data_IF_266212217383
#
_entry.id   IF_266212217383
#
_cell.length_a   1.000
_cell.length_b   1.000
_cell.length_c   1.000
_cell.angle_alpha   90.00
_cell.angle_beta   90.00
_cell.angle_gamma   90.00
#
_symmetry.space_group_name_H-M   'P 1'
#
loop_
_entity.id
_entity.type
_entity.pdbx_description
1 polymer ?
#
# COMPACT_ATOMS: atom_id res chain seq x y z
N UNK A 1 2.87 7.59 25.18
CA UNK A 1 3.68 8.33 24.48
C UNK A 1 2.99 7.75 23.15
N UNK A 2 2.61 9.17 22.68
CA UNK A 2 1.81 10.09 21.38
C UNK A 2 3.39 9.48 20.19
N UNK A 3 2.58 9.04 19.08
CA UNK A 3 3.51 9.13 17.89
C UNK A 3 4.04 7.87 17.76
N UNK A 4 3.94 6.83 18.54
CA UNK A 4 4.93 5.44 18.74
C UNK A 4 4.04 4.45 17.46
N UNK A 5 5.24 3.43 16.98
CA UNK A 5 4.98 3.17 16.17
C UNK A 5 5.47 1.66 16.26
N UNK A 6 4.99 0.64 16.24
CA UNK A 6 4.76 -0.79 16.61
C UNK A 6 5.14 -2.09 14.34
N UNK A 7 6.50 -1.93 14.77
CA UNK A 7 6.35 -2.92 13.85
C UNK A 7 6.34 -3.70 13.53
N UNK A 8 5.49 -4.90 12.74
CA UNK A 8 4.74 -6.36 13.02
C UNK A 8 5.51 -7.09 11.60
N UNK A 9 6.31 -8.09 11.90
CA UNK A 9 6.97 -8.73 10.61
C UNK A 9 6.38 -10.06 11.03
N UNK A 10 5.48 -10.67 9.96
CA UNK A 10 4.98 -12.16 9.68
C UNK A 10 6.73 -12.76 9.06
N UNK A 11 6.56 -14.07 9.96
CA UNK A 11 7.82 -14.59 8.94
C UNK A 11 7.54 -16.58 8.90
N UNK A 12 7.77 -16.73 7.93
CA UNK A 12 7.49 -18.09 7.99
C UNK A 12 8.62 -18.56 6.89
N UNK A 13 9.54 -19.76 7.47
CA UNK A 13 10.30 -19.89 6.80
C UNK A 13 11.67 -19.42 5.31
N UNK A 14 11.53 -18.10 6.63
CA UNK A 14 12.70 -16.89 5.93
C UNK A 14 13.32 -16.39 6.36
N UNK A 15 14.10 -17.25 7.15
CA UNK A 15 15.16 -17.12 8.31
C UNK A 15 16.50 -16.05 7.65
N UNK A 16 16.92 -15.98 6.88
CA UNK A 16 17.72 -15.89 6.21
C UNK A 16 17.54 -14.34 5.54
N UNK A 17 16.53 -13.61 4.95
CA UNK A 17 16.27 -12.72 4.54
C UNK A 17 15.27 -11.68 6.05
N UNK A 18 15.07 -12.31 6.96
CA UNK A 18 14.75 -11.56 8.12
C UNK A 18 15.82 -10.71 8.82
N UNK A 19 16.88 -11.49 8.93
CA UNK A 19 18.14 -10.70 9.44
C UNK A 19 18.15 -9.89 8.89
N UNK A 20 18.24 -9.53 7.21
CA UNK A 20 18.73 -8.43 6.83
C UNK A 20 17.42 -7.49 6.85
N UNK A 21 15.59 -8.10 6.89
CA UNK A 21 14.71 -7.12 7.49
C UNK A 21 14.95 -6.36 9.00
N UNK A 22 15.43 -6.96 9.78
CA UNK A 22 16.10 -6.61 11.21
C UNK A 22 17.15 -5.48 10.74
N UNK A 23 18.12 -5.47 10.22
CA UNK A 23 19.33 -5.02 10.31
C UNK A 23 18.43 -3.64 9.23
N UNK A 24 17.89 -3.42 8.01
CA UNK A 24 17.39 -2.74 7.92
C UNK A 24 16.71 -1.49 8.92
N UNK A 25 15.49 -1.98 9.56
CA UNK A 25 14.67 -1.19 10.63
C UNK A 25 16.33 -1.13 12.10
N UNK A 26 16.72 -1.48 12.18
CA UNK A 26 17.38 -0.72 13.28
C UNK A 26 18.59 0.24 12.55
N UNK A 27 19.08 0.27 11.09
CA UNK A 27 19.85 1.00 10.57
C UNK A 27 18.42 2.53 10.52
N UNK A 28 17.47 2.26 10.30
CA UNK A 28 16.87 3.25 10.38
C UNK A 28 15.51 4.14 11.66
N UNK A 29 15.77 3.45 12.67
CA UNK A 29 15.61 3.50 13.90
C UNK A 29 15.61 5.26 14.38
N UNK A 30 14.49 5.48 15.13
CA UNK A 30 13.86 6.53 15.36
C UNK A 30 13.25 6.72 16.61
N UNK A 31 13.29 7.39 17.64
CA UNK A 31 12.50 7.76 18.64
C UNK A 31 10.79 7.26 18.72
N UNK A 32 10.41 7.32 17.46
CA UNK A 32 8.88 6.98 17.34
C UNK A 32 8.97 5.58 16.78
N UNK A 33 9.99 4.50 16.63
CA UNK A 33 10.19 3.25 16.88
C UNK A 33 9.76 2.74 18.61
N UNK A 34 9.15 2.16 18.62
CA UNK A 34 8.30 1.43 19.93
C UNK A 34 9.33 0.57 20.38
N UNK A 35 8.60 -0.52 19.42
CA UNK A 35 9.02 -2.09 19.61
C UNK A 35 8.92 -2.79 17.76
N UNK A 36 10.00 -4.03 18.22
CA UNK A 36 9.75 -4.95 16.34
C UNK A 36 8.86 -6.34 17.11
N UNK A 37 7.91 -6.55 16.34
CA UNK A 37 7.04 -7.77 17.05
C UNK A 37 7.21 -8.72 16.06
N UNK A 38 8.23 -9.91 15.94
CA UNK A 38 8.24 -10.77 14.88
C UNK A 38 6.98 -12.08 15.23
N UNK A 39 6.27 -12.44 13.90
CA UNK A 39 5.35 -13.14 14.44
C UNK A 39 5.85 -14.46 13.25
N UNK A 40 5.86 -15.76 14.21
CA UNK A 40 6.39 -16.90 13.37
C UNK A 40 5.66 -17.61 13.45
N UNK A 41 5.01 -18.03 11.82
CA UNK A 41 3.67 -18.80 11.79
C UNK A 41 4.06 -20.38 11.28
N UNK A 42 4.56 -20.92 12.37
CA UNK A 42 4.84 -22.33 12.17
C UNK A 42 6.07 -23.00 11.49
N UNK A 43 7.35 -21.61 10.93
CA UNK A 43 8.54 -22.66 10.44
C UNK A 43 9.29 -23.43 10.98
N UNK A 44 9.51 -24.29 9.58
CA UNK A 44 10.14 -25.75 9.87
C UNK A 44 11.25 -25.51 9.72
N UNK A 45 12.08 -24.90 8.81
CA UNK A 45 13.08 -24.94 8.65
C UNK A 45 14.30 -24.51 9.15
N UNK A 46 15.47 -24.95 9.51
CA UNK A 46 16.15 -25.05 10.66
C UNK A 46 16.72 -23.70 10.68
N UNK A 47 17.21 -23.05 9.36
CA UNK A 47 18.08 -21.83 9.66
C UNK A 47 17.08 -20.66 10.02
N UNK A 48 15.69 -20.87 9.90
CA UNK A 48 14.84 -19.71 10.21
C UNK A 48 14.61 -19.81 11.73
N UNK A 49 14.35 -21.27 12.02
CA UNK A 49 14.37 -21.52 13.53
C UNK A 49 15.83 -20.93 14.48
N UNK A 50 16.93 -20.79 13.63
CA UNK A 50 17.71 -20.46 14.60
C UNK A 50 17.84 -18.93 14.78
N UNK A 51 17.28 -18.01 13.36
CA UNK A 51 17.36 -16.92 13.46
C UNK A 51 16.49 -15.98 14.32
N UNK A 52 15.36 -16.93 14.74
CA UNK A 52 14.35 -16.53 15.58
C UNK A 52 14.48 -16.72 16.76
N UNK A 53 15.49 -18.04 17.04
CA UNK A 53 15.99 -18.19 18.51
C UNK A 53 17.23 -17.29 18.80
N UNK A 54 17.91 -16.72 17.91
CA UNK A 54 19.23 -15.58 17.88
C UNK A 54 18.20 -14.26 18.60
N UNK A 55 17.19 -13.69 17.55
CA UNK A 55 16.42 -12.38 17.85
C UNK A 55 16.14 -12.94 19.11
N UNK A 56 15.49 -13.72 19.69
CA UNK A 56 14.52 -13.89 21.10
C UNK A 56 15.67 -12.97 22.26
N UNK A 57 17.12 -13.79 22.06
CA UNK A 57 18.50 -13.54 22.97
C UNK A 57 18.78 -12.06 22.62
N UNK A 58 18.10 -11.37 22.09
CA UNK A 58 18.61 -9.64 21.72
C UNK A 58 17.58 -9.04 21.84
N UNK A 59 16.33 -9.36 22.44
CA UNK A 59 15.17 -8.97 23.23
C UNK A 59 14.46 -8.65 21.99
N UNK A 60 13.44 -8.97 20.98
CA UNK A 60 12.59 -8.57 20.03
C UNK A 60 11.50 -9.94 20.55
N UNK A 61 10.71 -9.01 20.93
CA UNK A 61 9.52 -10.04 20.99
C UNK A 61 9.39 -11.00 19.92
N UNK A 62 9.26 -12.36 19.64
CA UNK A 62 9.11 -13.29 19.18
C UNK A 62 8.04 -14.04 19.33
N UNK A 63 6.92 -13.81 18.31
CA UNK A 63 5.76 -15.08 19.11
C UNK A 63 5.58 -16.13 18.23
N UNK A 64 5.30 -16.77 18.50
CA UNK A 64 5.24 -18.88 17.74
C UNK A 64 3.60 -18.76 17.54
N UNK A 65 3.30 -19.09 16.28
CA UNK A 65 1.66 -19.86 16.19
C UNK A 65 1.80 -20.84 15.12
N UNK A 66 0.85 -22.06 14.96
CA UNK A 66 0.99 -22.92 14.36
C UNK A 66 0.69 -22.34 12.81
N UNK A 67 0.81 -22.54 11.65
CA UNK A 67 0.85 -22.23 10.11
C UNK A 67 -1.11 -22.10 9.80
N UNK A 68 -0.72 -20.34 10.03
CA UNK A 68 -2.55 -20.16 9.78
C UNK A 68 -2.54 -18.64 8.93
N UNK A 69 -1.36 -18.88 8.02
CA UNK A 69 -1.15 -17.45 6.90
C UNK A 69 -0.79 -16.22 7.58
N UNK A 70 0.02 -15.73 6.45
CA UNK A 70 0.39 -14.56 7.27
C UNK A 70 -0.70 -12.90 7.42
N UNK A 71 -2.26 -13.03 6.86
CA UNK A 71 -3.36 -12.47 7.90
C UNK A 71 -3.15 -12.91 8.82
N UNK A 72 -3.16 -14.18 9.57
CA UNK A 72 -3.55 -14.35 11.02
C UNK A 72 -2.13 -13.63 11.77
N UNK A 73 -0.50 -14.25 11.06
CA UNK A 73 0.55 -13.74 11.50
C UNK A 73 0.28 -11.94 12.13
N UNK A 74 0.14 -11.40 11.59
CA UNK A 74 -0.26 -10.03 11.57
C UNK A 74 -0.92 -9.99 12.34
N UNK A 75 -1.87 -10.14 12.06
CA UNK A 75 -3.45 -10.25 13.47
C UNK A 75 -2.83 -10.17 14.89
N UNK A 76 -1.66 -11.87 14.86
CA UNK A 76 -1.45 -11.49 16.62
C UNK A 76 -0.28 -10.71 16.62
N UNK A 77 0.35 -10.35 16.02
CA UNK A 77 1.46 -9.16 16.57
C UNK A 77 0.73 -7.97 16.56
N UNK A 78 -0.39 -7.32 15.63
CA UNK A 78 -0.95 -6.12 15.93
C UNK A 78 -1.95 -6.70 17.07
N UNK A 79 -2.05 -7.41 17.63
CA UNK A 79 -2.91 -7.63 18.59
C UNK A 79 -2.64 -7.13 20.28
N UNK A 80 -0.85 -7.74 20.10
CA UNK A 80 -0.10 -7.49 21.35
C UNK A 80 0.87 -6.02 21.14
N UNK A 81 0.93 -5.39 19.71
CA UNK A 81 1.40 -4.35 19.33
C UNK A 81 0.73 -2.95 20.69
N UNK A 82 2.09 -1.81 21.54
CA UNK A 82 1.37 -0.69 22.29
C UNK A 82 1.53 -0.12 21.47
N UNK A 83 2.14 -0.01 19.91
CA UNK A 83 2.12 1.67 19.02
C UNK A 83 0.65 1.84 18.58
N UNK A 84 1.09 3.20 18.92
CA UNK A 84 -0.66 4.12 18.38
C UNK A 84 -0.68 3.78 16.33
N UNK A 85 0.63 3.36 16.22
CA UNK A 85 0.58 3.59 14.74
C UNK A 85 1.89 1.73 14.50
N UNK A 86 0.89 1.18 13.53
CA UNK A 86 1.17 0.00 12.92
C UNK A 86 2.12 0.40 11.70
N UNK A 87 3.27 -0.76 11.43
CA UNK A 87 3.92 -0.72 10.31
C UNK A 87 4.10 -2.18 9.92
N UNK A 88 3.33 -3.67 9.35
CA UNK A 88 3.51 -4.33 8.72
C UNK A 88 5.09 -4.20 8.05
N UNK A 89 6.01 -5.21 8.16
CA UNK A 89 6.92 -5.21 7.33
C UNK A 89 7.00 -7.24 6.92
N UNK A 90 7.19 -7.11 5.63
CA UNK A 90 7.71 -8.56 5.33
C UNK A 90 8.77 -8.95 5.47
N UNK A 91 8.92 -10.02 6.27
CA UNK A 91 10.43 -10.76 6.39
C UNK A 91 11.71 -10.65 5.28
N UNK A 92 11.09 -10.49 3.71
CA UNK A 92 11.92 -10.44 3.11
C UNK A 92 12.50 -8.80 2.34
N UNK A 93 11.45 -7.95 3.39
CA UNK A 93 11.80 -6.20 2.67
C UNK A 93 12.72 -5.45 3.42
N UNK A 94 12.75 -4.41 2.88
CA UNK A 94 13.96 -3.45 4.27
C UNK A 94 12.85 -2.24 4.17
N UNK A 95 12.86 -1.38 5.36
CA UNK A 95 12.01 -0.13 5.29
C UNK A 95 13.34 1.17 5.36
N UNK A 96 12.76 1.87 4.49
CA UNK A 96 13.60 3.14 4.64
C UNK A 96 13.29 3.93 5.64
N UNK A 97 13.88 5.36 6.13
CA UNK A 97 13.78 6.00 7.48
C UNK A 97 12.64 7.40 7.15
N UNK A 98 12.06 7.53 6.26
CA UNK A 98 10.96 8.00 5.82
C UNK A 98 9.43 8.19 6.21
N UNK A 99 9.60 6.40 6.23
CA UNK A 99 8.13 5.88 7.10
C UNK A 99 8.66 6.13 8.59
N UNK A 100 9.16 6.22 9.50
CA UNK A 100 9.76 6.29 10.87
C UNK A 100 9.90 7.84 11.11
N UNK A 101 9.94 8.68 10.01
CA UNK A 101 10.30 10.06 10.71
C UNK A 101 8.91 10.85 10.24
N UNK A 102 8.41 10.84 8.82
CA UNK A 102 7.52 11.48 8.81
C UNK A 102 6.23 10.85 8.64
N UNK A 103 6.12 9.78 8.71
CA UNK A 103 4.84 9.16 8.61
C UNK A 103 3.38 9.38 10.00
N UNK A 104 4.55 9.28 11.10
CA UNK A 104 3.86 9.07 12.67
C UNK A 104 3.47 10.69 12.58
N UNK A 105 4.72 11.78 12.10
CA UNK A 105 4.06 13.28 12.43
C UNK A 105 2.42 13.21 11.26
N UNK A 106 2.61 12.84 10.48
CA UNK A 106 1.07 13.10 9.36
C UNK A 106 0.27 12.55 10.08
N UNK A 107 -0.23 11.29 10.54
CA UNK A 107 -1.01 10.87 11.22
C UNK A 107 -1.47 11.23 12.39
N UNK A 108 -0.34 12.01 13.02
CA UNK A 108 -0.38 13.10 14.55
C UNK A 108 -1.55 14.31 14.23
N UNK A 109 -0.99 14.64 13.59
CA UNK A 109 -1.29 16.09 12.73
C UNK A 109 -3.11 16.07 12.18
N UNK A 110 -3.40 14.95 11.65
CA UNK A 110 -4.66 14.95 11.13
C UNK A 110 -5.29 13.40 11.09
N UNK A 111 -6.30 13.58 12.21
CA UNK A 111 -6.66 11.95 13.07
C UNK A 111 -7.68 11.88 12.20
N UNK A 112 -8.37 12.21 10.81
CA UNK A 112 -8.81 11.40 9.54
C UNK A 112 -7.84 10.78 8.93
N UNK A 113 -7.20 11.03 8.84
CA UNK A 113 -6.13 10.08 8.20
C UNK A 113 -5.60 8.48 8.96
N UNK A 114 -6.05 7.29 7.95
CA UNK A 114 -5.59 6.01 9.06
C UNK A 114 -4.74 6.10 8.37
N UNK A 115 -4.17 5.86 6.97
CA UNK A 115 -2.84 5.36 6.57
C UNK A 115 -2.22 6.25 5.65
N UNK A 116 -0.39 5.78 5.92
CA UNK A 116 0.24 6.61 5.39
C UNK A 116 1.08 5.65 4.33
N UNK A 117 1.47 5.77 2.98
CA UNK A 117 1.94 4.80 2.54
C UNK A 117 2.75 5.70 1.53
N UNK A 118 4.00 5.02 0.65
CA UNK A 118 4.68 5.62 -0.31
C UNK A 118 5.25 4.66 -1.36
N UNK A 119 6.07 5.20 -2.40
CA UNK A 119 6.82 3.96 -2.90
C UNK A 119 7.63 3.08 -2.30
N UNK A 120 8.01 2.34 -3.74
CA UNK A 120 8.87 1.37 -3.31
C UNK A 120 9.98 1.24 -4.00
N UNK A 121 11.11 0.93 -3.97
CA UNK A 121 12.01 0.37 -4.93
C UNK A 121 12.57 -0.82 -4.71
N UNK A 122 12.53 -1.31 -6.16
CA UNK A 122 12.52 -3.01 -6.54
C UNK A 122 14.15 -3.86 -5.94
N UNK A 123 14.43 -4.71 -5.53
CA UNK A 123 15.80 -5.19 -5.43
C UNK A 123 15.86 -6.84 -5.78
N UNK A 124 16.73 -6.98 -5.69
CA UNK A 124 17.03 -9.06 -5.57
C UNK A 124 17.12 -9.11 -7.54
N UNK A 125 16.18 -10.07 -7.84
CA UNK A 125 16.07 -10.38 -9.19
C UNK A 125 15.77 -9.56 -10.74
N UNK A 126 14.74 -8.98 -9.66
CA UNK A 126 14.00 -6.76 -10.24
C UNK A 126 14.92 -5.98 -9.36
N UNK A 127 15.09 -4.95 -10.43
CA UNK A 127 15.31 -3.50 -9.77
C UNK A 127 14.54 -2.56 -10.45
N UNK A 128 14.52 -0.89 -10.08
CA UNK A 128 13.94 0.03 -10.12
C UNK A 128 12.48 0.54 -9.30
N UNK A 129 12.23 1.67 -9.49
CA UNK A 129 10.92 2.21 -8.63
C UNK A 129 9.52 1.93 -9.15
N UNK A 130 8.89 1.01 -8.42
CA UNK A 130 7.53 1.23 -8.08
C UNK A 130 6.76 2.68 -7.52
N UNK A 131 6.59 3.37 -8.34
CA UNK A 131 5.61 4.81 -8.22
C UNK A 131 3.96 3.84 -7.68
N UNK A 132 4.03 4.24 -6.88
CA UNK A 132 2.36 4.16 -6.29
C UNK A 132 1.50 5.75 -6.78
N UNK A 133 0.32 5.02 -7.06
CA UNK A 133 -0.21 6.50 -7.75
C UNK A 133 -1.00 7.03 -6.15
N UNK A 134 -1.39 8.42 -6.58
CA UNK A 134 -2.30 8.93 -5.93
C UNK A 134 -3.61 7.88 -4.98
N UNK A 135 -3.81 7.76 -4.13
CA UNK A 135 -5.03 7.06 -3.54
C UNK A 135 -6.85 7.45 -4.23
N UNK A 136 -7.11 6.37 -4.81
CA UNK A 136 -8.16 6.30 -5.56
C UNK A 136 -9.10 5.67 -5.26
N UNK A 137 -10.74 5.53 -5.16
CA UNK A 137 -11.16 4.54 -4.21
C UNK A 137 -11.23 3.21 -5.80
N UNK A 138 -11.51 3.98 -6.72
CA UNK A 138 -12.00 3.26 -8.35
C UNK A 138 -10.55 2.36 -8.48
N UNK A 139 -9.46 3.05 -8.49
CA UNK A 139 -8.10 2.48 -8.68
C UNK A 139 -8.23 1.02 -7.83
N UNK A 140 -8.17 1.42 -6.65
CA UNK A 140 -8.14 0.41 -5.77
C UNK A 140 -9.26 -1.00 -5.70
N UNK A 141 -10.56 -0.34 -6.41
CA UNK A 141 -11.48 -1.52 -6.58
C UNK A 141 -10.88 -2.15 -7.48
N UNK A 142 -10.49 -1.62 -8.65
CA UNK A 142 -10.31 -2.02 -10.01
C UNK A 142 -8.84 -3.29 -9.83
N UNK A 143 -7.79 -2.80 -8.98
CA UNK A 143 -6.69 -3.54 -9.01
C UNK A 143 -6.04 -2.77 -7.31
N UNK A 144 -5.76 -3.95 -6.32
CA UNK A 144 -4.72 -3.58 -5.34
C UNK A 144 -3.07 -2.56 -5.97
N UNK A 145 -3.03 -1.71 -6.04
CA UNK A 145 -1.87 -1.03 -5.79
C UNK A 145 -1.13 -0.62 -4.84
N UNK A 146 -1.30 -0.96 -3.45
CA UNK A 146 -1.09 -0.83 -2.07
C UNK A 146 -0.53 -2.20 -1.41
N UNK A 147 1.04 -1.56 -1.24
CA UNK A 147 1.50 -2.78 -0.20
C UNK A 147 1.14 -3.29 0.56
N UNK A 148 1.24 -3.87 1.72
CA UNK A 148 0.91 -4.16 2.96
C UNK A 148 2.12 -3.47 3.77
N UNK A 149 3.29 -3.06 3.34
CA UNK A 149 4.31 -2.23 3.98
C UNK A 149 3.29 -0.75 4.00
N UNK A 150 2.48 -0.05 4.34
CA UNK A 150 2.06 0.74 4.84
C UNK A 150 1.19 1.16 6.32
N UNK A 151 2.23 2.25 6.95
CA UNK A 151 1.91 2.88 8.23
C UNK A 151 0.13 2.76 8.55
N UNK A 152 -0.43 2.45 9.58
CA UNK A 152 -1.74 2.87 9.60
C UNK A 152 -2.16 3.25 11.41
N UNK A 153 -2.65 3.48 11.89
CA UNK A 153 -3.20 3.73 12.98
C UNK A 153 -4.11 2.51 13.45
N UNK A 154 -3.34 1.85 14.97
CA UNK A 154 -3.84 0.79 15.35
C UNK A 154 -5.56 0.72 14.81
N UNK A 155 -6.30 1.89 15.33
CA UNK A 155 -7.48 2.20 15.31
C UNK A 155 -8.21 1.76 13.67
N UNK A 156 -7.62 1.59 13.11
CA UNK A 156 -8.11 1.19 11.78
C UNK A 156 -8.27 -0.38 11.76
N UNK A 157 -7.42 -0.94 12.42
CA UNK A 157 -7.36 -2.06 12.21
C UNK A 157 -8.32 -2.72 13.19
N UNK A 158 -8.74 -1.70 14.47
CA UNK A 158 -9.61 -2.37 15.32
C UNK A 158 -10.74 -1.55 14.72
N UNK A 159 -11.08 -1.21 13.88
CA UNK A 159 -12.49 -0.99 13.25
C UNK A 159 -13.11 -1.74 12.14
N UNK A 160 -11.91 -1.97 11.00
CA UNK A 160 -12.53 -3.25 10.44
C UNK A 160 -12.42 -4.74 10.78
N UNK A 161 -11.91 -4.66 12.35
CA UNK A 161 -11.89 -6.19 12.64
C UNK A 161 -10.43 -7.00 12.38
N UNK A 162 -9.55 -6.39 11.84
CA UNK A 162 -8.02 -6.35 11.49
C UNK A 162 -8.43 -7.59 9.86
N UNK A 163 -7.09 -7.92 9.80
CA UNK A 163 -7.17 -8.98 8.66
C UNK A 163 -7.73 -10.30 8.36
N UNK A 164 -8.67 -10.33 7.39
CA UNK A 164 -9.32 -11.68 7.14
C UNK A 164 -8.40 -12.98 7.21
N UNK A 165 -8.50 -13.46 8.13
CA UNK A 165 -7.74 -14.95 8.32
C UNK A 165 -8.37 -16.25 7.75
N UNK A 166 -9.33 -16.14 6.83
CA UNK A 166 -10.43 -17.12 6.33
C UNK A 166 -10.03 -16.94 4.80
N UNK A 167 -9.38 -16.33 4.12
CA UNK A 167 -9.10 -15.78 2.76
C UNK A 167 -8.91 -17.12 1.91
N UNK A 168 -9.53 -17.21 1.08
CA UNK A 168 -9.61 -19.00 0.17
C UNK A 168 -8.05 -19.19 -0.26
N UNK A 169 -7.23 -18.13 -0.43
CA UNK A 169 -5.95 -18.39 -0.78
C UNK A 169 -5.26 -17.10 -0.29
N UNK A 170 -3.81 -17.14 0.02
CA UNK A 170 -2.93 -16.26 0.55
C UNK A 170 -2.95 -14.85 -0.96
N UNK A 171 -2.63 -13.28 -0.21
CA UNK A 171 -1.70 -12.69 -1.07
C UNK A 171 -3.02 -11.19 -1.53
N UNK A 172 -4.59 -11.45 -0.76
CA UNK A 172 -5.33 -10.51 -0.95
C UNK A 172 -5.39 -9.95 0.43
N UNK A 173 -5.00 -10.48 1.58
CA UNK A 173 -5.39 -9.73 2.73
C UNK A 173 -5.04 -8.66 2.90
N UNK A 174 -4.18 -7.71 1.92
CA UNK A 174 -4.01 -6.25 2.34
C UNK A 174 -5.18 -5.41 1.73
N UNK A 175 -5.17 -6.32 0.18
CA UNK A 175 -6.36 -5.36 -0.44
C UNK A 175 -7.96 -5.35 0.39
N UNK A 176 -8.03 -6.55 0.72
CA UNK A 176 -9.71 -6.64 1.79
C UNK A 176 -9.25 -5.42 2.31
N UNK A 177 -8.15 -5.78 3.18
CA UNK A 177 -7.73 -4.77 4.35
C UNK A 177 -8.09 -3.37 3.97
N UNK A 178 -7.50 -2.81 3.13
CA UNK A 178 -7.49 -1.50 2.63
C UNK A 178 -9.13 -0.68 1.99
N UNK A 179 -9.56 -2.06 1.32
CA UNK A 179 -11.33 -1.70 0.80
C UNK A 179 -11.88 -1.39 2.24
N UNK A 180 -11.63 -2.35 3.15
CA UNK A 180 -12.80 -2.04 4.50
C UNK A 180 -12.26 -1.02 5.19
N UNK A 181 -11.28 -0.19 5.14
CA UNK A 181 -10.72 0.57 5.83
C UNK A 181 -11.30 2.13 4.80
N UNK A 182 -11.34 2.03 3.71
CA UNK A 182 -11.90 2.84 2.25
C UNK A 182 -13.24 2.95 2.65
N UNK A 183 -13.60 1.83 2.49
CA UNK A 183 -15.26 1.55 2.90
C UNK A 183 -16.26 2.79 4.51
N UNK A 184 -14.93 2.57 5.59
CA UNK A 184 -15.34 3.51 7.08
C UNK A 184 -14.58 4.87 7.05
N UNK A 185 -14.60 5.21 5.39
CA UNK A 185 -13.93 6.90 5.46
C UNK A 185 -12.10 7.24 6.12
N UNK A 186 -11.70 5.94 5.90
CA UNK A 186 -10.20 6.05 6.46
C UNK A 186 -9.66 7.03 5.58
N UNK A 187 -8.98 8.21 5.76
CA UNK A 187 -7.97 8.48 4.65
C UNK A 187 -6.71 7.70 4.47
N UNK A 188 -6.26 7.90 3.35
CA UNK A 188 -4.96 7.14 2.96
C UNK A 188 -4.21 8.55 2.51
N UNK A 189 -2.99 8.92 2.64
CA UNK A 189 -1.96 9.26 2.43
C UNK A 189 -0.63 9.18 1.60
N UNK A 190 -0.26 9.73 0.48
CA UNK A 190 1.22 9.17 0.14
C UNK A 190 2.13 10.04 -0.03
N UNK A 191 3.11 9.81 0.65
CA UNK A 191 4.46 10.57 0.85
C UNK A 191 4.91 10.83 -0.16
N UNK A 192 4.78 10.07 -1.62
CA UNK A 192 5.58 11.08 -2.86
C UNK A 192 7.24 9.75 -2.73
N UNK A 193 7.37 9.45 -2.03
CA UNK A 193 8.91 9.07 -1.26
C UNK A 193 9.16 7.78 -1.49
N UNK A 194 10.38 7.33 -1.76
CA UNK A 194 10.63 5.48 -1.27
C UNK A 194 10.56 5.72 0.21
N UNK A 195 9.84 4.33 -0.10
CA UNK A 195 9.14 4.17 2.05
C UNK A 195 9.90 2.78 2.51
N UNK A 196 10.09 2.38 1.55
CA UNK A 196 10.74 0.89 1.75
C UNK A 196 11.21 0.62 0.13
N UNK A 197 12.17 -0.66 0.43
CA UNK A 197 12.45 -1.42 -0.69
C UNK A 197 11.86 -3.15 -0.72
N UNK A 198 11.75 -3.51 -1.82
CA UNK A 198 10.26 -4.56 -2.35
C UNK A 198 11.21 -5.94 -2.23
N UNK A 199 11.47 -6.64 -2.27
CA UNK A 199 12.18 -7.50 -2.70
C UNK A 199 11.46 -8.78 -4.10
N UNK A 200 12.09 -8.37 -5.05
CA UNK A 200 11.64 -9.46 -6.39
C UNK A 200 12.52 -10.89 -5.91
N UNK A 201 12.20 -12.01 -5.93
CA UNK A 201 12.60 -13.64 -5.67
C UNK A 201 11.65 -14.71 -6.64
N UNK A 202 12.61 -15.56 -7.22
CA UNK A 202 11.77 -16.70 -6.92
C UNK A 202 11.00 -17.37 -5.91
N UNK A 203 9.83 -17.75 -6.35
CA UNK A 203 8.59 -18.45 -5.43
C UNK A 203 8.02 -17.44 -4.93
N UNK A 204 7.98 -16.34 -4.96
CA UNK A 204 7.40 -15.59 -3.74
C UNK A 204 6.25 -15.23 -4.38
N UNK A 205 4.79 -15.66 -3.46
CA UNK A 205 3.61 -15.59 -3.28
C UNK A 205 2.79 -14.64 -4.65
N UNK A 206 3.21 -13.85 -4.84
CA UNK A 206 3.06 -12.89 -6.10
C UNK A 206 2.56 -14.26 -7.63
N UNK A 207 3.03 -14.90 -7.59
CA UNK A 207 3.49 -15.71 -9.07
C UNK A 207 2.65 -16.83 -9.03
N UNK A 208 1.55 -17.19 -7.85
CA UNK A 208 0.45 -17.86 -7.59
C UNK A 208 -0.91 -17.72 -7.41
N UNK A 209 -0.81 -16.06 -6.81
CA UNK A 209 -1.89 -15.09 -6.67
C UNK A 209 -2.64 -15.30 -8.24
N UNK A 210 -2.57 -15.11 -9.29
CA UNK A 210 -3.02 -15.16 -10.23
C UNK A 210 -3.49 -16.02 -10.54
N UNK A 211 -3.44 -17.18 -10.14
CA UNK A 211 -4.29 -18.14 -10.70
C UNK A 211 -5.58 -18.38 -9.95
N UNK A 212 -5.94 -17.95 -8.96
CA UNK A 212 -6.92 -17.66 -8.53
C UNK A 212 -7.87 -16.61 -8.03
N UNK A 213 -7.60 -15.79 -9.02
CA UNK A 213 -8.67 -14.34 -9.16
C UNK A 213 -10.07 -14.65 -8.86
N UNK A 214 -10.70 -15.40 -9.89
CA UNK A 214 -12.37 -15.17 -9.54
C UNK A 214 -12.56 -15.75 -8.62
N UNK A 215 -12.21 -16.68 -7.40
CA UNK A 215 -12.57 -17.23 -6.67
C UNK A 215 -12.55 -16.21 -5.63
N UNK A 216 -10.91 -15.64 -5.51
CA UNK A 216 -10.92 -14.53 -4.41
C UNK A 216 -11.44 -13.11 -4.57
N UNK A 217 -12.11 -12.79 -5.86
CA UNK A 217 -13.23 -11.83 -6.48
C UNK A 217 -13.97 -11.71 -5.53
N UNK A 218 -14.67 -13.11 -6.05
CA UNK A 218 -16.17 -13.23 -5.76
C UNK A 218 -16.32 -13.76 -4.07
N UNK A 219 -15.10 -14.00 -3.08
CA UNK A 219 -14.87 -14.16 -1.99
C UNK A 219 -15.22 -12.31 -1.77
N UNK A 220 -14.19 -11.90 -1.77
CA UNK A 220 -13.94 -10.49 -0.96
C UNK A 220 -15.03 -9.49 -1.28
N UNK A 221 -15.68 -9.61 -2.76
CA UNK A 221 -17.00 -8.89 -2.78
C UNK A 221 -18.24 -9.66 -2.33
N UNK A 222 -18.15 -10.81 -2.09
CA UNK A 222 -19.19 -10.98 -1.09
C UNK A 222 -19.41 -10.66 0.05
N UNK A 223 -18.42 -10.17 0.96
CA UNK A 223 -18.65 -9.63 2.10
C UNK A 223 -19.81 -8.12 2.22
N UNK A 224 -20.47 -8.20 3.18
CA UNK A 224 -21.50 -7.17 3.72
C UNK A 224 -21.01 -6.12 2.61
N UNK A 225 -19.66 -5.36 3.70
CA UNK A 225 -19.70 -4.11 3.66
C UNK A 225 -19.00 -4.04 1.93
N UNK A 226 -18.22 -5.09 1.26
CA UNK A 226 -17.57 -4.60 -0.09
C UNK A 226 -18.53 -4.87 -1.30
N UNK A 227 -19.88 -5.55 -1.03
CA UNK A 227 -21.16 -5.89 -2.10
C UNK A 227 -21.25 -4.88 -3.28
N UNK A 228 -21.40 -3.16 -2.57
CA UNK A 228 -21.26 -2.15 -3.62
C UNK A 228 -20.32 -1.74 -4.60
N UNK A 229 -18.98 -1.94 -3.75
CA UNK A 229 -17.73 -1.99 -4.36
C UNK A 229 -17.63 -2.83 -5.53
N UNK A 230 -17.90 -4.37 -5.13
CA UNK A 230 -18.11 -5.34 -6.28
C UNK A 230 -19.04 -5.19 -7.18
N UNK A 231 -20.11 -4.90 -7.26
CA UNK A 231 -21.08 -4.04 -7.96
C UNK A 231 -20.52 -2.90 -9.06
N UNK A 232 -20.00 -2.07 -8.22
CA UNK A 232 -19.14 -0.91 -9.14
C UNK A 232 -18.18 -1.42 -9.91
N UNK A 233 -17.36 -3.00 -9.45
CA UNK A 233 -15.77 -2.86 -10.16
C UNK A 233 -16.42 -3.64 -11.78
N UNK A 234 -17.81 -4.52 -11.44
CA UNK A 234 -17.99 -5.20 -12.29
C UNK A 234 -18.51 -3.87 -13.65
N UNK A 235 -19.39 -3.46 -13.22
CA UNK A 235 -20.16 -1.90 -14.14
C UNK A 235 -18.83 -2.05 -14.67
N UNK A 236 -17.68 -1.01 -14.08
CA UNK A 236 -16.31 -0.36 -14.87
C UNK A 236 -15.87 -1.17 -15.59
N UNK A 237 -15.76 -3.01 -15.39
CA UNK A 237 -15.43 -4.08 -16.30
C UNK A 237 -16.15 -4.00 -17.33
N UNK A 238 -17.59 -4.18 -17.31
CA UNK A 238 -18.51 -4.08 -18.78
C UNK A 238 -18.17 -3.02 -19.38
N UNK A 239 -18.15 -1.53 -18.62
CA UNK A 239 -17.79 -0.64 -19.89
C UNK A 239 -16.29 -0.54 -20.36
N UNK A 240 -15.48 -0.85 -19.87
CA UNK A 240 -14.13 -1.00 -20.86
C UNK A 240 -14.46 -1.80 -21.54
N UNK A 241 -14.68 -3.31 -21.70
CA UNK A 241 -15.00 -3.98 -22.61
C UNK A 241 -15.98 -3.37 -23.43
N UNK A 242 -16.63 -2.77 -23.32
CA UNK A 242 -17.36 -1.83 -24.77
C UNK A 242 -16.88 -0.86 -25.06
N UNK A 243 -15.87 -0.23 -24.62
CA UNK A 243 -15.04 0.79 -25.13
C UNK A 243 -13.88 0.20 -26.08
N UNK A 244 -13.32 -1.41 -26.01
CA UNK A 244 -12.67 -2.02 -26.62
C UNK A 244 -13.64 -3.01 -27.92
N UNK A 245 -15.00 -2.96 -28.23
CA UNK A 245 -15.48 -3.51 -28.97
C UNK A 245 -14.96 -2.79 -30.57
N UNK A 246 -15.00 -3.15 -31.60
CA UNK A 246 -14.88 -2.97 -32.59
C UNK A 246 -15.81 -1.98 -33.36
N UNK A 247 -16.98 -1.83 -32.63
CA UNK A 247 -18.30 -1.21 -33.03
C UNK A 247 -18.12 0.32 -32.52
N UNK A 248 -17.21 0.05 -30.96
CA UNK A 248 -17.12 1.21 -30.39
C UNK A 248 -15.89 2.46 -30.89
N UNK A 249 -14.71 1.32 -31.37
CA UNK A 249 -13.95 2.51 -31.77
C UNK A 249 -14.39 2.68 -34.00
N UNK A 250 -15.27 1.88 -34.06
CA UNK A 250 -15.59 1.98 -35.43
C UNK A 250 -16.47 4.00 -35.53
N UNK A 251 -17.51 3.65 -34.69
CA UNK A 251 -18.28 4.87 -33.79
C UNK A 251 -17.25 5.95 -33.53
N UNK A 252 -16.32 5.62 -32.48
CA UNK A 252 -15.65 7.02 -32.00
C UNK A 252 -14.47 7.63 -33.39
N UNK A 253 -13.88 6.56 -34.52
CA UNK A 253 -13.47 7.02 -35.59
C UNK A 253 -14.63 7.94 -36.89
N UNK A 254 -15.60 7.27 -36.67
CA UNK A 254 -16.61 8.39 -37.90
C UNK A 254 -17.03 9.42 -37.14
N UNK A 255 -17.12 9.52 -36.10
CA UNK A 255 -17.09 11.31 -35.30
C UNK A 255 -16.19 11.70 -35.10
N UNK A 256 -15.25 11.24 -35.35
CA UNK A 256 -13.98 12.48 -34.87
C UNK A 256 -13.93 13.30 -36.21
N UNK A 257 -13.69 13.63 -37.72
CA UNK A 257 -14.54 14.70 -37.83
C UNK A 257 -15.51 15.52 -37.95
N UNK A 258 -16.45 14.76 -37.58
CA UNK A 258 -18.08 15.63 -36.97
C UNK A 258 -17.40 16.49 -35.50
N UNK A 259 -16.54 15.93 -35.01
CA UNK A 259 -16.10 16.44 -33.46
C UNK A 259 -15.38 17.94 -33.79
N UNK A 260 -13.93 17.19 -35.26
CA UNK A 260 -13.01 18.07 -34.99
C UNK A 260 -13.84 20.06 -35.85
N UNK A 261 -14.80 19.41 -36.55
CA UNK A 261 -15.68 20.68 -37.28
C UNK A 261 -16.29 20.85 -36.67
N UNK A 262 -17.38 20.96 -35.43
CA UNK A 262 -17.69 21.69 -34.43
C UNK A 262 -16.86 22.41 -33.61
N UNK A 263 -15.62 22.24 -33.45
CA UNK A 263 -14.60 22.39 -32.63
C UNK A 263 -14.05 23.90 -33.63
N UNK A 264 -13.97 23.68 -35.00
CA UNK A 264 -13.39 24.51 -35.78
C UNK A 264 -15.04 25.76 -36.06
N UNK A 265 -16.07 25.59 -35.99
CA UNK A 265 -17.38 26.21 -35.82
C UNK A 265 -17.81 27.16 -34.97
N UNK A 266 -17.36 26.19 -33.34
CA UNK A 266 -17.56 26.80 -32.07
C UNK A 266 -16.40 28.03 -31.56
N UNK A 267 -15.02 27.70 -32.31
CA UNK A 267 -14.02 28.88 -32.15
C UNK A 267 -14.75 30.17 -32.48
N UNK A 268 -15.19 30.72 -33.23
CA UNK A 268 -15.32 31.77 -33.46
C UNK A 268 -16.52 32.93 -32.81
N UNK A 269 -15.97 32.77 -31.61
CA UNK A 269 -16.43 34.05 -30.56
C UNK A 269 -15.32 33.89 -29.20
N UNK A 270 -14.59 34.93 -29.05
CA UNK A 270 -14.12 35.53 -27.66
C UNK A 270 -12.64 35.56 -27.89
N UNK A 271 -11.74 36.25 -28.49
CA UNK A 271 -10.75 37.01 -28.21
C UNK A 271 -10.89 37.64 -27.10
N UNK A 272 -10.66 37.58 -25.70
CA UNK A 272 -10.66 38.52 -24.91
C UNK A 272 -8.98 38.93 -25.31
N UNK A 273 -8.55 40.48 -25.30
CA UNK A 273 -7.40 41.06 -25.32
C UNK A 273 -6.87 40.60 -24.03
N UNK A 274 -6.07 39.96 -23.68
CA UNK A 274 -4.91 39.88 -22.27
C UNK A 274 -3.79 41.26 -23.08
N UNK A 275 -3.79 42.14 -21.59
CA UNK A 275 -3.31 43.52 -21.37
C UNK A 275 -2.14 42.18 -20.75
N UNK A 276 -0.71 42.20 -21.17
CA UNK A 276 0.66 42.01 -21.11
C UNK A 276 0.60 43.06 -19.65
N UNK A 277 0.91 42.09 -18.15
CA UNK A 277 1.37 42.84 -17.47
C UNK A 277 3.29 43.56 -17.57
N UNK A 278 3.87 44.00 -17.82
CA UNK A 278 5.39 44.70 -17.41
C UNK A 278 5.53 44.11 -16.09
N UNK A 279 6.12 43.45 -15.92
CA UNK A 279 7.31 42.89 -14.77
C UNK A 279 8.65 44.16 -14.30
N UNK A 280 8.33 44.91 -13.56
CA UNK A 280 9.75 46.01 -13.74
C UNK A 280 10.62 44.90 -12.31
N UNK A 281 11.44 44.35 -12.78
CA UNK A 281 12.40 43.99 -12.25
C UNK A 281 13.31 44.95 -11.11
N UNK A 282 13.34 45.13 -9.79
CA UNK A 282 14.62 46.14 -9.26
C UNK A 282 15.22 44.95 -8.75
N UNK A 283 16.30 45.00 -9.08
CA UNK A 283 17.36 44.25 -8.12
C UNK A 283 18.03 45.34 -7.00
N UNK A 284 17.91 44.95 -5.87
CA UNK A 284 19.15 46.06 -5.40
C UNK A 284 20.37 45.51 -5.04
N UNK A 285 21.54 46.55 -5.18
CA UNK A 285 22.69 45.65 -5.00
C UNK A 285 23.17 46.22 -3.54
N UNK A 286 23.89 45.52 -2.93
CA UNK A 286 24.10 45.74 -1.26
C UNK A 286 26.28 45.67 -1.61
N UNK A 287 26.44 46.85 -1.05
CA UNK A 287 27.93 47.25 -1.13
C UNK A 287 28.46 47.05 0.13
N UNK A 288 29.42 46.35 0.49
CA UNK A 288 29.89 46.50 1.70
C UNK A 288 29.71 44.95 2.86
#
# INVERSE_FOLDING_TARGET
MQNSVSIVIPSYNLGTFLRETIASIEAVRTPSLREVIIVDDGSTDPTTLEVLKDLEKSQYLVMRQPNRGVGAARNAGIRVAQGEFILPVDSDNRIRRTYLAEGPTLLHRDQSVGVVYGDAEYFGERTGRWRVPQFDLVRLVDANFLDTCALFRKRVWEDVGGYDEHMPHLGWEDWDFWLRAAVRGWRFVHLQEVTFDYRVRAGSMLTEVNRHNAVMDSYMFSKKELVALGEMRAELHRLLMVEQTMEYRLGRGLLKPIRAMMTMVGGGRTRAKEHPVRSRSTTPTVQK
#
